data_IF_041035376235
#
_entry.id   IF_041035376235
#
_cell.length_a   1.000
_cell.length_b   1.000
_cell.length_c   1.000
_cell.angle_alpha   90.00
_cell.angle_beta   90.00
_cell.angle_gamma   90.00
#
_symmetry.space_group_name_H-M   'P 1'
#
loop_
_entity.id
_entity.type
_entity.pdbx_description
1 polymer ?
#
# COMPACT_ATOMS: atom_id res chain seq x y z
N UNK A 1 -34.44 -3.44 9.54
CA UNK A 1 -34.20 -3.48 11.38
C UNK A 1 -32.79 -3.06 11.25
N UNK A 2 -32.34 -1.63 11.79
CA UNK A 2 -31.38 -1.04 11.86
C UNK A 2 -30.74 -1.20 12.93
N UNK A 3 -29.11 -1.91 12.34
CA UNK A 3 -28.26 -1.90 13.57
C UNK A 3 -28.11 -0.63 14.14
N UNK A 4 -28.41 -0.45 15.52
CA UNK A 4 -27.52 0.82 16.05
C UNK A 4 -26.40 0.89 16.40
N UNK A 5 -25.55 1.44 15.71
CA UNK A 5 -24.03 1.19 15.61
C UNK A 5 -23.46 2.03 17.58
N UNK A 6 -22.89 1.09 18.62
CA UNK A 6 -22.29 1.80 19.60
C UNK A 6 -21.87 3.02 19.17
N UNK A 7 -21.06 3.97 20.04
CA UNK A 7 -20.18 5.46 20.32
C UNK A 7 -19.04 4.60 19.12
N UNK A 8 -18.66 5.67 18.29
CA UNK A 8 -17.18 5.49 17.56
C UNK A 8 -16.29 5.65 19.10
N UNK A 9 -14.82 4.75 18.79
CA UNK A 9 -14.28 4.92 20.24
C UNK A 9 -13.72 6.22 20.11
N UNK A 10 -12.87 6.22 21.16
CA UNK A 10 -12.11 7.87 21.26
C UNK A 10 -11.47 8.42 20.15
N UNK A 11 -10.69 7.28 19.81
CA UNK A 11 -9.55 7.83 18.43
C UNK A 11 -10.24 7.69 16.76
N UNK A 12 -11.14 7.52 16.88
CA UNK A 12 -11.89 7.01 15.37
C UNK A 12 -12.10 8.82 15.19
N UNK A 13 -11.52 8.69 13.49
CA UNK A 13 -11.36 10.06 12.75
C UNK A 13 -12.18 9.66 11.40
N UNK A 14 -12.60 10.60 11.53
CA UNK A 14 -13.54 11.00 10.05
C UNK A 14 -12.98 11.99 9.00
N UNK A 15 -13.21 11.55 7.92
CA UNK A 15 -12.06 12.30 6.79
C UNK A 15 -12.99 12.47 5.54
N UNK A 16 -14.52 12.33 5.49
CA UNK A 16 -15.89 12.55 4.76
C UNK A 16 -15.42 11.74 3.55
N UNK A 17 -14.53 11.01 3.17
CA UNK A 17 -14.28 9.51 2.04
C UNK A 17 -14.24 8.26 2.59
N UNK A 18 -14.52 7.45 1.92
CA UNK A 18 -13.54 6.35 2.39
C UNK A 18 -12.69 5.36 1.66
N UNK A 19 -12.07 5.08 2.54
CA UNK A 19 -10.02 4.48 2.28
C UNK A 19 -9.78 3.21 1.83
N UNK A 20 -8.83 3.14 0.96
CA UNK A 20 -9.00 1.57 0.26
C UNK A 20 -7.29 1.25 0.57
N UNK A 21 -6.73 2.57 0.90
CA UNK A 21 -4.90 2.19 1.24
C UNK A 21 -4.60 3.28 2.10
N UNK A 22 -3.36 3.18 3.06
CA UNK A 22 -3.13 3.17 3.67
C UNK A 22 -1.90 3.34 3.87
N UNK A 23 -0.98 4.17 4.53
CA UNK A 23 0.98 4.01 4.45
C UNK A 23 1.36 5.14 5.31
N UNK A 24 2.32 5.05 5.93
CA UNK A 24 3.01 5.85 7.24
C UNK A 24 3.71 6.09 6.06
N UNK A 25 4.57 7.68 6.27
CA UNK A 25 5.42 8.03 5.08
C UNK A 25 6.18 9.11 5.80
N UNK A 26 7.20 9.12 5.82
CA UNK A 26 8.46 10.57 6.39
C UNK A 26 8.02 11.97 5.59
N UNK A 27 8.23 12.52 6.90
CA UNK A 27 7.66 13.82 6.61
C UNK A 27 8.28 14.69 5.54
N UNK A 28 9.70 14.59 5.66
CA UNK A 28 11.01 15.22 4.73
C UNK A 28 10.94 14.96 2.91
N UNK A 29 10.40 13.55 2.88
CA UNK A 29 10.13 13.17 2.12
C UNK A 29 9.17 13.85 1.27
N UNK A 30 8.02 13.88 1.77
CA UNK A 30 6.79 14.47 1.13
C UNK A 30 6.63 16.36 1.20
N UNK A 31 7.58 17.00 1.97
CA UNK A 31 7.63 18.17 2.02
C UNK A 31 8.22 18.91 0.60
N UNK A 32 9.16 18.27 0.07
CA UNK A 32 10.31 18.83 -1.07
C UNK A 32 9.45 18.39 -2.19
N UNK A 33 8.53 17.85 -2.63
CA UNK A 33 7.70 17.85 -3.42
C UNK A 33 6.12 18.13 -3.73
N UNK A 34 5.33 19.03 -2.66
CA UNK A 34 4.59 19.44 -2.46
C UNK A 34 4.81 21.17 -2.67
N UNK A 35 5.92 21.46 -2.06
CA UNK A 35 6.49 22.71 -2.21
C UNK A 35 6.31 23.46 -4.11
N UNK A 36 6.81 22.42 -4.79
CA UNK A 36 7.40 22.98 -6.09
C UNK A 36 5.87 22.62 -7.14
N UNK A 37 5.16 21.70 -6.88
CA UNK A 37 3.43 21.70 -7.03
C UNK A 37 2.77 23.22 -7.10
N UNK A 38 2.87 23.88 -5.81
CA UNK A 38 2.27 25.22 -5.55
C UNK A 38 2.79 26.09 -6.46
N UNK A 39 4.05 25.97 -6.81
CA UNK A 39 4.69 26.94 -8.22
C UNK A 39 4.53 27.13 -9.43
N UNK A 40 4.75 25.61 -10.04
CA UNK A 40 4.25 25.15 -11.17
C UNK A 40 2.91 25.83 -11.82
N UNK A 41 1.55 26.30 -10.74
CA UNK A 41 0.37 26.23 -10.90
C UNK A 41 0.04 28.19 -10.93
N UNK A 42 0.85 28.96 -10.54
CA UNK A 42 0.88 30.09 -10.73
C UNK A 42 0.77 30.93 -12.10
N UNK A 43 1.71 30.14 -12.95
CA UNK A 43 1.68 30.83 -14.41
C UNK A 43 0.91 30.14 -15.90
N UNK A 44 -0.35 29.64 -15.51
CA UNK A 44 -1.47 29.47 -16.55
C UNK A 44 -2.77 29.88 -15.62
N UNK A 45 -3.17 31.39 -16.15
CA UNK A 45 -3.97 31.91 -16.32
C UNK A 45 -5.63 31.48 -17.09
N UNK A 46 -7.03 31.70 -16.26
CA UNK A 46 -7.34 32.79 -15.38
C UNK A 46 -8.51 32.13 -15.29
N UNK A 47 -9.43 33.11 -14.30
CA UNK A 47 -10.58 33.47 -13.57
C UNK A 47 -11.43 31.97 -13.88
N UNK A 48 -11.87 31.74 -12.81
CA UNK A 48 -13.30 31.54 -11.92
C UNK A 48 -13.08 31.33 -10.23
N UNK A 49 -13.58 32.10 -9.58
CA UNK A 49 -14.20 32.19 -8.02
C UNK A 49 -13.91 31.03 -7.37
N UNK A 50 -12.87 30.22 -6.84
CA UNK A 50 -13.48 28.62 -5.82
C UNK A 50 -12.78 29.36 -4.29
N UNK A 51 -13.27 30.18 -3.67
CA UNK A 51 -12.94 30.04 -2.17
C UNK A 51 -12.00 29.19 -1.58
N UNK A 52 -10.74 29.06 -2.21
CA UNK A 52 -9.40 28.80 -1.57
C UNK A 52 -8.79 29.15 -0.25
N UNK A 53 -9.61 29.23 1.10
CA UNK A 53 -9.19 29.11 2.21
C UNK A 53 -7.41 28.09 2.37
N UNK A 54 -6.27 28.53 2.02
CA UNK A 54 -4.66 28.46 1.38
C UNK A 54 -5.07 28.56 3.33
N UNK A 55 -4.42 27.39 3.97
CA UNK A 55 -3.84 27.45 5.16
C UNK A 55 -2.30 28.09 4.81
N UNK A 56 -1.77 28.70 5.03
CA UNK A 56 -0.09 29.11 5.16
C UNK A 56 0.32 27.93 5.55
N UNK A 57 1.41 26.71 5.29
CA UNK A 57 1.86 26.19 6.02
C UNK A 57 2.80 26.50 6.48
N UNK A 58 2.88 26.75 7.99
CA UNK A 58 3.88 27.73 8.59
C UNK A 58 4.74 26.59 9.24
N UNK A 59 6.13 27.20 9.28
CA UNK A 59 7.61 26.43 9.04
C UNK A 59 7.53 26.12 10.41
N UNK A 60 7.54 25.42 11.21
CA UNK A 60 7.87 24.22 11.83
C UNK A 60 8.48 22.66 11.19
N UNK A 61 9.20 22.77 12.05
CA UNK A 61 10.77 21.57 11.82
C UNK A 61 9.75 20.42 12.35
N UNK A 62 9.22 20.15 12.36
CA UNK A 62 8.17 18.89 13.16
C UNK A 62 8.77 17.40 12.34
N UNK A 63 9.51 16.34 12.93
CA UNK A 63 9.33 15.43 12.39
C UNK A 63 8.65 14.30 12.89
N UNK A 64 7.32 14.99 12.44
CA UNK A 64 6.03 14.08 12.72
C UNK A 64 5.56 13.31 11.83
N UNK A 65 5.41 11.78 12.29
CA UNK A 65 4.66 10.82 11.81
C UNK A 65 3.23 11.49 11.05
N UNK A 66 3.45 10.80 9.66
CA UNK A 66 2.75 11.08 8.75
C UNK A 66 2.26 9.58 8.47
N UNK A 67 0.66 9.97 8.07
CA UNK A 67 0.05 8.71 7.24
C UNK A 67 -0.87 9.28 6.24
N UNK A 68 -0.21 8.45 5.01
CA UNK A 68 -1.03 9.07 3.78
C UNK A 68 -2.34 7.81 4.08
N UNK A 69 -3.22 8.30 3.49
CA UNK A 69 -4.62 7.82 3.22
C UNK A 69 -4.87 8.01 1.51
N UNK A 70 -5.30 6.91 0.92
CA UNK A 70 -6.02 7.05 -0.69
C UNK A 70 -7.06 6.36 -0.63
N UNK A 71 -8.16 7.13 -1.25
CA UNK A 71 -9.74 6.43 -1.40
C UNK A 71 -10.25 7.16 -2.29
N UNK A 72 -11.90 7.19 -2.09
CA UNK A 72 -12.53 8.06 -2.62
C UNK A 72 -13.38 6.61 -3.16
N UNK A 73 -14.46 6.67 -4.11
CA UNK A 73 -15.56 6.25 -4.73
C UNK A 73 -15.67 6.16 -6.18
N UNK A 74 -14.54 7.21 -6.94
CA UNK A 74 -15.04 7.27 -8.75
C UNK A 74 -16.25 8.24 -8.76
N UNK A 75 -15.53 9.62 -9.21
CA UNK A 75 -16.93 10.59 -9.45
C UNK A 75 -18.15 10.23 -10.42
N UNK A 76 -17.61 9.29 -11.88
CA UNK A 76 -18.45 8.66 -12.43
C UNK A 76 -19.46 7.94 -11.95
N UNK A 77 -19.28 7.23 -10.34
CA UNK A 77 -20.42 6.37 -9.86
C UNK A 77 -20.73 6.68 -8.18
N UNK A 78 -20.08 7.12 -8.09
CA UNK A 78 -20.34 6.95 -5.99
C UNK A 78 -20.75 8.81 -6.18
N UNK A 79 -20.18 9.64 -6.97
CA UNK A 79 -20.45 11.23 -6.59
C UNK A 79 -19.54 11.96 -5.35
N UNK A 80 -18.23 10.49 -5.29
CA UNK A 80 -17.15 10.71 -4.35
C UNK A 80 -16.25 10.85 -4.83
N UNK A 81 -15.33 11.94 -5.28
CA UNK A 81 -14.11 12.29 -5.78
C UNK A 81 -13.14 11.15 -5.01
N UNK A 82 -11.79 11.18 -5.59
CA UNK A 82 -10.91 10.09 -5.21
C UNK A 82 -9.89 11.22 -4.46
N UNK A 83 -9.59 10.82 -3.31
CA UNK A 83 -8.38 11.39 -2.87
C UNK A 83 -7.41 10.74 -2.19
N UNK A 84 -6.27 11.89 -2.01
CA UNK A 84 -4.96 11.11 -1.30
C UNK A 84 -5.13 12.48 -0.35
N UNK A 85 -5.11 11.81 0.79
CA UNK A 85 -4.54 12.79 2.28
C UNK A 85 -3.74 12.22 2.98
N UNK A 86 -2.84 13.60 3.87
CA UNK A 86 -2.08 13.66 4.72
C UNK A 86 -2.51 13.43 6.19
N UNK A 87 -2.43 13.02 6.92
CA UNK A 87 -2.66 12.71 8.72
C UNK A 87 -1.46 12.60 9.16
N UNK A 88 -0.96 13.77 10.40
CA UNK A 88 -0.46 13.29 11.17
C UNK A 88 -0.93 12.55 12.42
N UNK A 89 0.09 11.70 13.10
CA UNK A 89 0.04 10.33 13.52
C UNK A 89 0.42 10.52 14.75
N UNK A 90 -0.50 10.56 15.99
CA UNK A 90 0.23 11.15 17.48
C UNK A 90 0.28 9.45 18.03
N UNK A 91 1.74 9.57 18.36
CA UNK A 91 1.73 8.24 18.93
C UNK A 91 1.47 7.98 20.71
N UNK A 92 1.63 9.17 21.42
CA UNK A 92 1.18 9.45 23.04
C UNK A 92 -0.60 9.42 22.91
N UNK A 93 -1.02 9.87 21.95
CA UNK A 93 -2.94 9.38 22.10
C UNK A 93 -3.18 8.47 21.00
N UNK A 94 -2.24 7.50 20.51
CA UNK A 94 -2.75 6.45 19.38
C UNK A 94 -3.63 7.13 18.29
N UNK A 95 -3.42 8.39 17.84
CA UNK A 95 -4.66 9.22 17.55
C UNK A 95 -4.39 9.68 15.91
N UNK A 96 -5.03 10.03 15.23
CA UNK A 96 -4.67 10.59 13.70
C UNK A 96 -5.07 12.34 14.23
N UNK A 97 -4.81 13.13 13.38
CA UNK A 97 -4.94 14.39 13.47
C UNK A 97 -6.38 14.96 13.56
N UNK A 98 -7.42 15.84 13.81
CA UNK A 98 -8.58 16.19 13.42
C UNK A 98 -8.84 16.59 12.18
N UNK A 99 -7.98 16.85 11.66
CA UNK A 99 -8.23 17.71 9.72
C UNK A 99 -7.26 17.26 9.49
N UNK A 100 -7.11 16.79 8.31
CA UNK A 100 -6.01 16.39 7.30
C UNK A 100 -4.69 17.63 6.93
N UNK A 101 -3.38 17.22 7.15
CA UNK A 101 -2.52 17.84 7.27
C UNK A 101 -2.38 18.69 5.74
N UNK A 102 -2.55 17.54 4.55
CA UNK A 102 -2.93 17.99 3.19
C UNK A 102 -4.43 17.09 2.56
N UNK A 103 -4.92 17.73 1.67
CA UNK A 103 -5.89 16.60 0.78
C UNK A 103 -5.49 17.11 -0.53
N UNK A 104 -5.21 15.96 -1.72
CA UNK A 104 -5.47 16.38 -2.86
C UNK A 104 -6.45 15.95 -3.38
N UNK A 105 -7.63 16.38 -4.41
CA UNK A 105 -8.98 15.88 -4.79
C UNK A 105 -8.19 15.44 -6.20
N UNK A 106 -8.70 14.48 -6.83
CA UNK A 106 -7.78 13.93 -7.57
C UNK A 106 -9.48 13.15 -8.99
N UNK A 107 -10.41 13.95 -8.93
CA UNK A 107 -11.69 14.13 -9.36
C UNK A 107 -12.06 12.72 -9.36
N UNK A 108 -12.58 12.14 -10.99
CA UNK A 108 -12.86 11.03 -11.96
C UNK A 108 -11.74 10.14 -12.02
N UNK A 109 -10.19 10.59 -11.52
CA UNK A 109 -9.42 9.65 -12.24
C UNK A 109 -9.17 8.82 -10.79
N UNK A 110 -9.11 7.52 -11.24
CA UNK A 110 -9.08 6.48 -10.36
C UNK A 110 -7.90 6.26 -10.11
N UNK A 111 -7.46 6.07 -9.07
CA UNK A 111 -5.96 5.59 -8.29
C UNK A 111 -5.37 4.36 -9.14
N UNK A 112 -6.30 3.71 -9.47
CA UNK A 112 -6.32 2.36 -10.53
C UNK A 112 -5.09 3.24 -11.75
N UNK A 113 -4.76 4.16 -12.00
CA UNK A 113 -3.43 4.52 -12.43
C UNK A 113 -2.69 5.30 -11.41
N UNK A 114 -2.14 4.62 -10.76
CA UNK A 114 -1.07 5.47 -10.37
C UNK A 114 0.61 5.25 -10.83
N UNK A 115 0.30 6.49 -11.53
CA UNK A 115 1.52 6.75 -12.55
C UNK A 115 2.57 8.20 -10.94
N UNK A 116 3.13 7.11 -10.72
CA UNK A 116 4.42 7.59 -9.38
C UNK A 116 5.66 7.94 -10.89
N UNK A 117 6.03 8.91 -11.15
CA UNK A 117 6.92 9.52 -11.48
C UNK A 117 8.40 9.54 -11.63
N UNK A 118 9.37 9.12 -11.54
CA UNK A 118 11.01 9.33 -11.23
C UNK A 118 11.23 10.41 -12.49
N UNK A 119 10.94 11.92 -11.23
CA UNK A 119 11.17 13.14 -11.73
C UNK A 119 10.43 14.12 -12.33
N UNK A 120 9.25 14.52 -12.47
CA UNK A 120 8.30 15.24 -13.13
C UNK A 120 8.38 15.22 -14.46
N UNK A 121 8.69 14.67 -15.16
CA UNK A 121 8.45 14.56 -16.76
C UNK A 121 7.82 13.50 -17.26
N UNK A 122 6.60 13.65 -16.95
CA UNK A 122 5.61 12.46 -17.72
C UNK A 122 5.70 11.74 -18.52
N UNK A 123 6.92 10.87 -18.48
CA UNK A 123 7.16 10.02 -19.40
C UNK A 123 6.04 8.55 -19.07
N UNK A 124 4.84 8.31 -19.96
CA UNK A 124 4.18 7.67 -20.70
C UNK A 124 4.67 6.72 -21.03
N UNK A 125 5.51 5.42 -20.53
CA UNK A 125 5.72 4.11 -20.61
C UNK A 125 5.08 3.38 -21.58
N UNK A 126 5.43 2.75 -22.27
CA UNK A 126 4.62 1.84 -23.74
C UNK A 126 3.72 0.74 -22.54
N UNK A 127 2.27 0.60 -22.55
CA UNK A 127 1.40 -0.05 -22.05
C UNK A 127 1.80 -1.57 -22.36
N UNK A 128 2.10 -2.43 -21.41
CA UNK A 128 2.24 -3.81 -21.34
C UNK A 128 0.79 -4.53 -22.73
N UNK A 129 1.43 -5.03 -23.42
CA UNK A 129 -0.14 -5.39 -24.35
C UNK A 129 0.09 -6.85 -23.96
N UNK A 130 -1.09 -6.98 -24.29
CA UNK A 130 -2.22 -8.63 -23.97
C UNK A 130 -1.71 -9.09 -22.82
N UNK A 131 -1.86 -8.65 -22.11
CA UNK A 131 -2.19 -8.52 -20.40
C UNK A 131 -3.71 -8.19 -19.98
N UNK A 132 -4.28 -9.50 -18.74
CA UNK A 132 -5.37 -8.96 -18.22
C UNK A 132 -5.21 -7.75 -16.79
N UNK A 133 -6.05 -8.03 -16.03
CA UNK A 133 -6.59 -7.19 -14.72
C UNK A 133 -5.30 -7.50 -14.05
N UNK A 134 -4.58 -6.38 -13.86
CA UNK A 134 -3.52 -6.33 -12.38
C UNK A 134 -4.15 -6.39 -11.50
N UNK A 135 -3.72 -7.20 -10.65
CA UNK A 135 -4.02 -7.16 -8.91
C UNK A 135 -3.26 -6.67 -7.76
N UNK A 136 -2.07 -7.04 -8.24
CA UNK A 136 -0.93 -6.45 -7.35
C UNK A 136 0.40 -5.78 -7.86
N UNK A 137 0.77 -4.70 -7.32
CA UNK A 137 1.74 -3.82 -7.43
C UNK A 137 2.70 -3.78 -6.53
N UNK A 138 4.15 -3.87 -7.09
CA UNK A 138 5.09 -3.66 -5.61
C UNK A 138 6.24 -2.78 -6.44
N UNK A 139 7.07 -1.66 -5.59
CA UNK A 139 8.70 -1.49 -6.07
C UNK A 139 8.90 -2.15 -5.04
N UNK A 140 10.36 -2.11 -5.15
CA UNK A 140 11.62 -2.33 -3.89
C UNK A 140 11.54 -0.96 -3.45
N UNK A 141 12.50 -1.19 -2.51
CA UNK A 141 12.37 0.17 -1.44
C UNK A 141 13.46 1.44 -2.72
N UNK A 142 13.84 1.07 -3.19
CA UNK A 142 15.02 1.60 -4.28
C UNK A 142 14.29 2.48 -5.02
N UNK A 143 12.88 1.72 -5.69
CA UNK A 143 11.92 1.75 -6.75
C UNK A 143 13.13 1.62 -8.03
N UNK A 144 13.80 0.66 -7.84
CA UNK A 144 14.73 0.24 -9.17
C UNK A 144 14.08 -0.83 -9.85
N UNK A 145 13.16 -1.96 -9.02
CA UNK A 145 12.46 -2.81 -9.81
C UNK A 145 10.98 -2.93 -9.07
N UNK A 146 10.10 -3.44 -10.33
CA UNK A 146 8.61 -3.49 -10.19
C UNK A 146 8.16 -4.69 -10.39
N UNK A 147 7.35 -5.25 -9.75
CA UNK A 147 6.44 -6.46 -9.38
C UNK A 147 4.71 -6.74 -9.80
N UNK A 148 4.70 -7.12 -10.77
CA UNK A 148 3.29 -6.82 -11.04
C UNK A 148 2.99 -8.65 -11.31
N UNK A 149 1.39 -8.54 -10.69
CA UNK A 149 0.64 -9.99 -10.78
C UNK A 149 -0.74 -9.46 -11.29
N UNK A 150 -1.49 -10.44 -11.80
CA UNK A 150 -3.22 -10.15 -12.26
C UNK A 150 -3.52 -11.83 -12.25
N UNK A 151 -4.86 -11.32 -12.90
CA UNK A 151 -5.87 -12.45 -12.94
C UNK A 151 -5.08 -13.93 -13.26
N UNK A 152 -4.40 -13.34 -14.66
CA UNK A 152 -3.63 -14.58 -15.29
C UNK A 152 -2.43 -15.64 -14.58
N UNK A 153 -2.57 -14.77 -13.42
CA UNK A 153 -1.68 -15.80 -12.45
C UNK A 153 -0.40 -15.71 -12.58
N UNK A 154 0.15 -15.03 -13.82
CA UNK A 154 1.37 -14.80 -14.18
C UNK A 154 2.40 -13.62 -13.12
N UNK A 155 3.18 -13.87 -12.65
CA UNK A 155 4.65 -13.05 -11.86
C UNK A 155 4.98 -12.45 -13.10
N UNK A 156 5.26 -10.98 -12.98
CA UNK A 156 6.80 -10.56 -13.74
C UNK A 156 7.06 -9.58 -13.06
N UNK A 157 8.38 -9.74 -12.86
CA UNK A 157 9.46 -8.44 -12.71
C UNK A 157 9.94 -7.87 -13.38
N UNK A 158 10.58 -6.73 -13.69
CA UNK A 158 11.26 -5.94 -14.00
C UNK A 158 11.87 -4.61 -13.59
N UNK A 159 13.67 -4.75 -14.32
CA UNK A 159 14.25 -3.51 -14.07
C UNK A 159 13.39 -2.08 -14.30
N UNK A 160 13.30 -1.13 -13.47
CA UNK A 160 12.32 0.32 -13.42
C UNK A 160 13.67 1.06 -13.77
N UNK A 161 13.25 2.20 -14.81
CA UNK A 161 12.34 2.05 -15.71
C UNK A 161 12.37 1.54 -17.06
N UNK A 162 13.38 1.02 -17.32
CA UNK A 162 13.92 0.20 -18.33
C UNK A 162 12.85 -0.79 -19.05
N UNK A 163 11.89 -0.91 -17.99
CA UNK A 163 10.44 -2.48 -18.27
C UNK A 163 11.71 -3.67 -18.55
N UNK A 164 13.19 -4.02 -18.56
CA UNK A 164 13.12 -5.67 -18.77
C UNK A 164 13.05 -6.47 -17.66
N UNK A 165 13.00 -7.32 -18.05
CA UNK A 165 12.21 -8.78 -17.52
C UNK A 165 13.31 -9.38 -16.65
N UNK A 166 12.96 -9.01 -15.88
CA UNK A 166 14.30 -9.44 -14.23
C UNK A 166 13.50 -11.38 -14.41
N UNK A 167 12.27 -11.61 -14.12
CA UNK A 167 11.63 -12.94 -13.47
C UNK A 167 9.96 -12.82 -14.70
N UNK A 168 9.81 -13.60 -15.42
CA UNK A 168 8.64 -14.15 -15.30
C UNK A 168 8.46 -15.35 -15.45
N UNK A 169 7.25 -15.19 -14.36
CA UNK A 169 6.81 -17.04 -13.86
C UNK A 169 5.09 -17.11 -14.80
N UNK A 170 5.25 -18.00 -15.64
CA UNK A 170 4.23 -18.28 -15.73
C UNK A 170 3.10 -19.43 -14.81
N UNK A 171 1.84 -18.92 -14.74
CA UNK A 171 1.43 -20.05 -13.44
C UNK A 171 1.80 -19.44 -11.85
N UNK A 172 2.36 -18.82 -11.72
CA UNK A 172 3.28 -18.51 -10.42
C UNK A 172 1.73 -18.83 -9.39
N UNK A 173 0.63 -18.27 -9.65
CA UNK A 173 -0.82 -18.84 -8.80
C UNK A 173 -1.65 -18.84 -9.80
N UNK A 174 -3.03 -19.35 -8.97
CA UNK A 174 -4.42 -19.31 -10.37
C UNK A 174 -4.73 -17.74 -10.73
N UNK A 175 -3.91 -16.16 -9.65
CA UNK A 175 -4.16 -15.48 -9.76
C UNK A 175 -3.48 -15.09 -8.43
N UNK A 176 -2.55 -13.56 -9.30
CA UNK A 176 -1.79 -12.89 -7.94
C UNK A 176 -2.48 -11.63 -7.32
N UNK A 177 -2.58 -11.56 -6.35
CA UNK A 177 -3.58 -11.04 -5.34
C UNK A 177 -2.64 -9.97 -4.53
N UNK A 178 -1.85 -10.49 -4.00
CA UNK A 178 -0.88 -9.01 -3.29
C UNK A 178 0.87 -9.91 -3.36
N UNK A 179 1.26 -8.37 -3.19
CA UNK A 179 2.67 -8.22 -3.76
C UNK A 179 3.46 -7.82 -2.47
N UNK A 180 4.78 -8.11 -2.24
CA UNK A 180 5.55 -7.35 -1.73
C UNK A 180 7.24 -7.85 -1.43
N UNK A 181 8.24 -6.44 -1.39
CA UNK A 181 9.06 -6.79 -1.53
C UNK A 181 10.24 -6.79 0.29
N UNK A 182 10.96 -7.11 0.26
CA UNK A 182 11.71 -7.29 1.64
C UNK A 182 12.22 -5.72 1.38
N UNK A 183 12.61 -5.04 2.72
CA UNK A 183 12.95 -4.24 2.62
C UNK A 183 14.69 -3.69 2.02
N UNK A 184 15.34 -5.08 2.45
CA UNK A 184 16.58 -4.84 1.60
C UNK A 184 16.52 -5.85 0.58
N UNK A 185 15.26 -5.53 -0.46
CA UNK A 185 15.40 -5.93 -1.42
C UNK A 185 15.22 -7.62 -2.46
N UNK A 186 16.14 -8.40 -1.36
CA UNK A 186 16.73 -9.55 -1.66
C UNK A 186 15.66 -10.34 -2.11
N UNK A 187 14.06 -10.17 -1.60
CA UNK A 187 12.99 -11.04 -1.63
C UNK A 187 12.16 -10.56 -1.94
N UNK A 188 10.89 -11.02 -2.59
CA UNK A 188 9.80 -10.70 -3.09
C UNK A 188 8.93 -12.14 -2.66
N UNK A 189 7.90 -11.83 -2.05
CA UNK A 189 6.49 -12.86 -2.23
C UNK A 189 5.64 -12.41 -3.03
N UNK A 190 5.06 -13.47 -3.29
CA UNK A 190 3.60 -13.47 -4.17
C UNK A 190 2.53 -14.32 -3.48
N UNK A 191 1.35 -13.45 -3.37
CA UNK A 191 0.26 -14.07 -2.97
C UNK A 191 -0.67 -14.34 -3.93
N UNK A 192 -1.61 -15.39 -4.06
CA UNK A 192 -2.58 -15.57 -5.11
C UNK A 192 -4.05 -16.19 -3.47
N UNK A 193 -5.18 -16.53 -4.52
CA UNK A 193 -5.99 -16.89 -3.68
C UNK A 193 -6.19 -18.03 -3.58
N UNK A 194 -6.15 -18.69 -2.18
CA UNK A 194 -6.33 -19.38 -1.44
C UNK A 194 -4.43 -20.35 -1.01
N UNK A 195 -3.74 -19.58 -0.88
CA UNK A 195 -2.41 -20.19 -0.81
C UNK A 195 -1.94 -21.35 -1.55
N UNK A 196 -0.57 -21.95 -1.58
CA UNK A 196 0.34 -21.41 -0.40
C UNK A 196 1.09 -19.74 -1.16
N UNK A 197 1.75 -19.24 -0.20
CA UNK A 197 2.49 -18.49 -0.65
C UNK A 197 4.11 -18.57 -1.22
N UNK A 198 4.33 -18.04 -2.27
CA UNK A 198 6.03 -18.64 -2.85
C UNK A 198 6.67 -16.99 -2.93
N UNK A 199 8.36 -17.76 -1.90
CA UNK A 199 9.23 -16.31 -2.00
C UNK A 199 10.45 -16.71 -2.98
N UNK A 200 10.73 -15.67 -3.32
CA UNK A 200 11.53 -15.41 -4.78
C UNK A 200 12.74 -14.82 -4.27
N UNK A 201 13.79 -15.65 -4.28
CA UNK A 201 15.11 -14.35 -4.36
C UNK A 201 15.30 -13.72 -5.70
N UNK A 202 15.00 -12.37 -5.43
CA UNK A 202 14.99 -11.69 -6.47
C UNK A 202 16.62 -11.77 -7.77
N UNK A 203 17.72 -11.66 -7.20
CA UNK A 203 19.04 -11.86 -7.94
C UNK A 203 18.76 -13.03 -8.33
N UNK A 204 18.66 -14.18 -7.95
CA UNK A 204 18.50 -15.26 -8.74
C UNK A 204 17.69 -15.82 -9.64
N UNK A 205 16.46 -14.96 -9.32
CA UNK A 205 15.24 -14.93 -10.15
C UNK A 205 14.40 -16.73 -9.59
N UNK A 206 14.72 -17.26 -8.84
CA UNK A 206 14.27 -18.83 -8.29
C UNK A 206 13.21 -18.16 -7.12
N UNK A 207 12.28 -19.16 -7.07
CA UNK A 207 12.01 -19.43 -5.94
C UNK A 207 12.53 -20.27 -4.63
N UNK A 208 12.41 -19.45 -3.32
CA UNK A 208 13.15 -20.31 -2.64
C UNK A 208 12.72 -20.90 -1.29
N UNK A 209 11.52 -20.30 -0.85
CA UNK A 209 10.43 -20.65 -0.22
C UNK A 209 8.91 -21.31 -0.91
N UNK A 210 8.35 -22.06 0.04
CA UNK A 210 6.64 -22.30 -0.24
C UNK A 210 6.38 -21.74 0.86
N UNK A 211 5.37 -20.82 1.43
CA UNK A 211 4.92 -21.10 2.56
C UNK A 211 3.41 -21.57 2.83
N UNK A 212 3.09 -22.75 3.13
CA UNK A 212 2.24 -23.64 3.66
C UNK A 212 1.30 -23.22 4.41
N UNK A 213 -0.42 -23.20 3.92
CA UNK A 213 -1.20 -22.69 5.01
C UNK A 213 -1.86 -23.52 5.38
N UNK A 214 -2.42 -23.46 6.69
CA UNK A 214 -3.35 -24.67 7.64
C UNK A 214 -4.65 -24.78 6.84
N UNK A 215 -5.08 -25.97 7.18
CA UNK A 215 -6.35 -26.08 6.83
C UNK A 215 -7.61 -24.75 6.94
N UNK A 216 -8.63 -24.67 5.99
CA UNK A 216 -9.36 -23.66 5.74
C UNK A 216 -8.70 -21.74 5.91
N UNK A 217 -7.54 -22.04 6.01
CA UNK A 217 -6.48 -20.54 5.50
C UNK A 217 -6.70 -20.00 4.52
N UNK A 218 -7.00 -18.67 4.15
CA UNK A 218 -6.62 -18.08 2.87
C UNK A 218 -5.87 -17.14 2.78
N UNK A 219 -4.54 -16.57 2.10
CA UNK A 219 -3.75 -15.98 2.46
C UNK A 219 -4.40 -14.36 1.70
N UNK A 220 -4.80 -13.88 2.41
CA UNK A 220 -5.32 -12.10 1.97
C UNK A 220 -4.29 -11.06 1.68
N UNK A 221 -3.27 -11.09 2.08
CA UNK A 221 -2.36 -10.18 2.18
C UNK A 221 -1.17 -10.45 2.65
N UNK A 222 0.07 -9.50 2.15
CA UNK A 222 1.52 -10.04 2.71
C UNK A 222 2.46 -8.83 3.02
N UNK A 223 3.35 -8.54 4.05
CA UNK A 223 3.62 -6.78 4.48
C UNK A 223 5.16 -7.72 4.67
N UNK A 224 6.54 -7.25 4.30
CA UNK A 224 7.39 -7.58 5.21
C UNK A 224 7.59 -6.28 6.35
N UNK A 225 8.58 -6.72 7.02
CA UNK A 225 9.14 -5.42 7.88
C UNK A 225 10.57 -5.70 8.30
N UNK A 226 11.19 -5.25 8.91
CA UNK A 226 12.42 -4.95 9.51
C UNK A 226 12.28 -4.83 11.00
N UNK A 227 12.68 -5.60 11.85
CA UNK A 227 13.01 -5.27 13.09
C UNK A 227 14.28 -4.70 13.64
N UNK A 228 14.26 -4.11 14.45
CA UNK A 228 15.46 -3.25 14.93
C UNK A 228 16.80 -3.76 15.18
N UNK A 229 16.56 -5.21 15.65
CA UNK A 229 17.60 -6.25 15.26
C UNK A 229 18.18 -6.38 13.93
N UNK A 230 17.87 -5.38 12.95
CA UNK A 230 18.05 -6.18 11.69
C UNK A 230 17.25 -7.27 10.68
N UNK A 231 16.78 -8.66 11.76
CA UNK A 231 16.16 -8.96 11.06
C UNK A 231 14.92 -9.25 10.75
N UNK A 232 14.70 -9.25 9.11
CA UNK A 232 13.18 -9.31 8.65
C UNK A 232 11.92 -9.82 9.37
N UNK A 233 10.81 -9.69 8.84
CA UNK A 233 9.42 -10.59 9.54
C UNK A 233 8.51 -10.40 8.55
N UNK A 234 8.37 -11.40 7.49
CA UNK A 234 7.23 -11.40 7.00
C UNK A 234 5.87 -11.61 7.73
N UNK A 235 4.72 -10.54 7.57
CA UNK A 235 3.32 -10.85 8.23
C UNK A 235 2.60 -10.87 6.72
N UNK A 236 1.15 -12.42 6.93
CA UNK A 236 0.57 -12.21 6.39
C UNK A 236 -0.97 -12.38 7.08
N UNK A 237 -1.59 -11.79 6.21
CA UNK A 237 -3.39 -11.91 6.83
C UNK A 237 -4.14 -12.47 6.18
N UNK A 238 -4.52 -13.55 6.95
CA UNK A 238 -4.95 -14.85 6.94
C UNK A 238 -6.54 -14.88 7.28
N UNK A 239 -7.08 -15.47 6.19
CA UNK A 239 -8.83 -15.69 6.51
C UNK A 239 -9.24 -17.12 6.94
N UNK A 240 -9.56 -17.59 7.50
CA UNK A 240 -10.04 -18.57 8.41
C UNK A 240 -11.52 -19.01 9.19
N UNK A 241 -12.31 -19.33 8.41
CA UNK A 241 -13.75 -19.04 8.38
C UNK A 241 -14.24 -17.41 8.04
N UNK A 242 -14.76 -17.08 9.49
CA UNK A 242 -15.29 -15.42 9.59
C UNK A 242 -14.47 -14.88 10.46
N UNK A 243 -13.18 -15.29 10.76
CA UNK A 243 -12.45 -14.74 11.24
C UNK A 243 -10.90 -14.35 10.54
N UNK A 244 -10.35 -13.23 11.22
CA UNK A 244 -9.34 -12.80 10.69
C UNK A 244 -7.84 -13.17 11.67
N UNK A 245 -6.77 -13.45 11.36
CA UNK A 245 -5.68 -13.80 11.77
C UNK A 245 -4.52 -13.04 11.42
N UNK A 246 -3.90 -12.23 11.90
CA UNK A 246 -2.22 -12.52 11.06
C UNK A 246 -1.24 -13.80 11.20
N UNK A 247 -0.25 -14.20 10.66
CA UNK A 247 0.73 -14.88 10.28
C UNK A 247 2.02 -13.78 10.37
N UNK A 248 2.87 -14.69 11.14
CA UNK A 248 4.21 -14.01 11.02
C UNK A 248 5.30 -15.38 11.28
N UNK A 249 5.99 -14.98 9.56
CA UNK A 249 7.02 -16.22 9.19
C UNK A 249 8.63 -15.22 9.38
N UNK A 250 9.40 -16.26 9.58
CA UNK A 250 10.77 -16.19 9.74
C UNK A 250 11.60 -15.86 8.43
N UNK A 251 12.27 -14.73 8.48
CA UNK A 251 12.80 -15.05 6.96
C UNK A 251 13.46 -15.61 6.45
N UNK A 252 14.45 -16.14 7.25
CA UNK A 252 15.41 -17.15 7.46
C UNK A 252 15.34 -18.33 6.92
N UNK A 253 14.11 -18.87 7.59
CA UNK A 253 14.38 -20.27 7.74
C UNK A 253 13.13 -20.69 6.75
N UNK A 254 12.32 -19.48 6.24
CA UNK A 254 10.48 -19.17 6.13
C UNK A 254 9.76 -20.27 6.35
N UNK A 255 9.72 -20.48 7.96
CA UNK A 255 9.06 -21.46 9.07
C UNK A 255 8.15 -20.18 9.82
N UNK A 256 7.11 -21.00 9.93
CA UNK A 256 5.75 -19.81 10.48
C UNK A 256 6.39 -19.79 11.97
N UNK A 257 6.39 -18.77 12.77
CA UNK A 257 6.63 -18.11 13.93
C UNK A 257 5.03 -18.33 14.90
N UNK A 258 4.61 -17.85 14.28
CA UNK A 258 3.14 -17.25 15.23
C UNK A 258 2.03 -17.43 14.18
N UNK A 259 0.59 -17.46 15.32
CA UNK A 259 -0.94 -17.21 13.86
C UNK A 259 -1.70 -16.38 15.72
N UNK A 260 -1.90 -15.34 15.05
CA UNK A 260 -2.76 -14.64 16.27
C UNK A 260 -4.35 -14.06 15.68
N UNK A 261 -5.10 -14.23 16.18
CA UNK A 261 -6.36 -13.94 15.71
C UNK A 261 -6.57 -12.61 16.49
N UNK A 262 -6.83 -11.55 14.86
CA UNK A 262 -6.81 -9.90 15.60
C UNK A 262 -7.83 -9.15 15.66
N UNK A 263 -8.94 -9.59 14.75
CA UNK A 263 -10.19 -9.62 14.36
C UNK A 263 -11.36 -10.58 14.18
N UNK A 264 -12.58 -10.55 14.72
CA UNK A 264 -13.57 -11.41 14.45
C UNK A 264 -14.39 -11.41 13.27
N UNK A 265 -13.95 -10.71 12.42
CA UNK A 265 -14.34 -10.65 10.91
C UNK A 265 -13.25 -10.82 9.74
N UNK A 266 -13.35 -10.95 8.28
CA UNK A 266 -12.33 -11.01 7.17
C UNK A 266 -11.54 -9.96 7.12
N UNK A 267 -10.31 -10.29 7.25
CA UNK A 267 -9.48 -9.19 6.80
C UNK A 267 -9.74 -8.19 5.75
N UNK A 268 -10.08 -6.87 5.38
CA UNK A 268 -10.17 -6.50 4.09
C UNK A 268 -8.88 -5.66 3.89
N UNK A 269 -8.21 -5.01 4.65
CA UNK A 269 -6.98 -4.46 4.27
C UNK A 269 -5.94 -4.49 5.49
N UNK A 270 -4.60 -4.88 5.13
CA UNK A 270 -3.66 -4.87 5.82
C UNK A 270 -2.56 -4.11 5.64
N UNK A 271 -1.58 -3.39 6.64
CA UNK A 271 -0.14 -2.74 6.16
C UNK A 271 0.31 -3.14 8.06
N UNK A 272 1.52 -2.81 7.76
CA UNK A 272 2.89 -2.85 8.61
C UNK A 272 3.44 -1.36 8.52
N UNK A 273 4.47 -1.22 9.95
CA UNK A 273 4.95 -0.23 9.38
C UNK A 273 6.52 -0.92 9.27
N UNK A 274 7.64 -0.42 8.88
CA UNK A 274 8.43 -0.37 8.38
C UNK A 274 9.39 -0.94 9.77
N UNK A 275 9.43 -0.51 10.80
CA UNK A 275 10.00 -1.37 11.73
C UNK A 275 9.10 -2.31 12.84
N UNK A 276 7.68 -2.50 11.98
CA UNK A 276 7.02 -4.00 12.33
C UNK A 276 6.40 -3.54 13.83
N UNK A 277 6.46 -2.56 14.45
CA UNK A 277 5.95 -2.41 15.71
C UNK A 277 4.47 -1.92 15.66
N UNK A 278 4.13 -1.36 14.25
CA UNK A 278 2.15 -1.13 14.02
C UNK A 278 1.89 -1.91 13.32
N UNK A 279 0.79 -2.51 13.24
CA UNK A 279 -0.51 -3.56 12.14
C UNK A 279 -1.33 -2.45 11.67
N UNK A 280 -2.00 -2.06 10.75
CA UNK A 280 -3.51 -2.03 11.04
C UNK A 280 -3.98 -3.21 9.70
N UNK A 281 -5.01 -3.51 10.59
CA UNK A 281 -6.07 -4.13 9.83
C UNK A 281 -7.52 -3.82 9.76
#
# INVERSE_FOLDING_TARGET
MGKTKGPDPPCFQKYGVPFFGAAFVPYKDVRSKLSNLQEDHRDSSTDENFDDKSAALTDTTDDGNYVVLAGGGGEGHSGIPNSILLASFDFDSNSLSAQPVAKLGLGSDCPYRMVVHPGGDDKVLNPLEDIVQQLALAFNAEGSILAVGGEDGNLRVFNWPGMEVLLHEAQAHSSVKDLSFSPDGKFLISLGRGGPGRVWDVSSSMVVASLPKENDEVFAFCRFSQRNDGHHVLYTAVVKGQRGFIVSWNTTSWKRMSSKQVVRDPISSFNVSSDGKLLSV
#
